data_IF_954102394467
#
_entry.id   IF_954102394467
#
_cell.length_a   1.000
_cell.length_b   1.000
_cell.length_c   1.000
_cell.angle_alpha   90.00
_cell.angle_beta   90.00
_cell.angle_gamma   90.00
#
_symmetry.space_group_name_H-M   'P 1'
#
loop_
_entity.id
_entity.type
_entity.pdbx_description
1 polymer ?
#
# COMPACT_ATOMS: atom_id res chain seq x y z
N UNK A 1 15.50 15.88 18.60
CA UNK A 1 14.30 16.48 17.34
C UNK A 1 15.44 16.06 16.39
N UNK A 2 14.37 14.90 15.72
CA UNK A 2 15.17 14.30 14.54
C UNK A 2 14.20 15.12 13.41
N UNK A 3 15.08 15.58 12.45
CA UNK A 3 15.06 16.90 10.98
C UNK A 3 14.19 15.62 10.46
N UNK A 4 12.48 16.39 9.52
CA UNK A 4 12.04 15.66 8.65
C UNK A 4 12.86 16.39 7.52
N UNK A 5 13.36 15.82 6.47
CA UNK A 5 13.62 16.19 5.36
C UNK A 5 12.31 16.48 4.70
N UNK A 6 11.99 17.75 4.18
CA UNK A 6 11.24 19.00 3.67
C UNK A 6 11.66 19.03 2.02
N UNK A 7 10.98 17.82 0.85
CA UNK A 7 11.77 18.41 -0.48
C UNK A 7 11.05 19.36 -0.78
N UNK A 8 11.92 20.49 -1.05
CA UNK A 8 11.33 21.82 -1.59
C UNK A 8 10.98 21.26 -3.37
N UNK A 9 10.18 21.83 -3.71
CA UNK A 9 9.59 21.13 -5.04
C UNK A 9 10.19 22.29 -5.95
N UNK A 10 10.88 21.83 -6.56
CA UNK A 10 11.27 23.20 -8.36
C UNK A 10 10.86 22.59 -9.42
N UNK A 11 10.02 23.55 -9.51
CA UNK A 11 9.39 23.02 -11.16
C UNK A 11 10.71 22.48 -11.84
N UNK A 12 11.10 21.34 -11.73
CA UNK A 12 11.73 20.57 -13.04
C UNK A 12 10.99 19.64 -14.28
N UNK A 13 10.80 20.61 -15.27
CA UNK A 13 9.82 19.32 -16.55
C UNK A 13 10.44 18.01 -17.29
N UNK A 14 11.83 17.51 -16.41
CA UNK A 14 12.12 16.90 -17.08
C UNK A 14 11.75 15.27 -15.99
N UNK A 15 10.57 15.32 -14.68
CA UNK A 15 10.56 14.57 -14.03
C UNK A 15 10.07 13.61 -14.35
N UNK A 16 9.42 13.80 -15.86
CA UNK A 16 8.95 12.07 -16.38
C UNK A 16 9.65 11.54 -16.55
N UNK A 17 11.02 11.99 -16.91
CA UNK A 17 12.32 10.61 -17.24
C UNK A 17 12.39 10.06 -16.06
N UNK A 18 12.13 10.04 -14.79
CA UNK A 18 12.23 9.28 -13.54
C UNK A 18 11.26 7.99 -13.58
N UNK A 19 10.85 7.34 -14.51
CA UNK A 19 10.50 6.14 -14.82
C UNK A 19 11.59 4.59 -13.97
N UNK A 20 11.44 5.05 -12.75
CA UNK A 20 11.25 3.77 -11.75
C UNK A 20 12.28 2.86 -12.03
N UNK A 21 13.09 2.76 -12.75
CA UNK A 21 14.03 1.54 -13.23
C UNK A 21 14.94 0.78 -12.18
N UNK A 22 15.11 1.50 -10.84
CA UNK A 22 16.09 0.98 -9.91
C UNK A 22 15.96 1.85 -8.94
N UNK A 23 14.88 1.77 -8.15
CA UNK A 23 15.20 1.73 -6.38
C UNK A 23 15.73 0.63 -6.13
N UNK A 24 17.13 1.51 -5.72
CA UNK A 24 18.45 0.83 -4.81
C UNK A 24 17.36 -0.24 -3.36
N UNK A 25 17.24 -1.09 -3.29
CA UNK A 25 16.29 -1.98 -2.42
C UNK A 25 16.80 -1.38 -1.30
N UNK A 26 18.05 -1.30 -1.16
CA UNK A 26 18.91 -0.99 0.30
C UNK A 26 18.77 0.65 0.62
N UNK A 27 18.62 1.13 1.57
CA UNK A 27 19.41 2.57 1.85
C UNK A 27 20.76 2.13 2.68
N UNK A 28 21.78 2.85 2.41
CA UNK A 28 23.06 2.75 3.08
C UNK A 28 23.18 3.84 4.07
N UNK A 29 23.39 4.02 5.73
CA UNK A 29 23.64 4.72 5.96
C UNK A 29 24.75 5.54 6.44
N UNK A 30 25.18 6.86 6.97
CA UNK A 30 26.57 7.13 7.11
C UNK A 30 27.17 6.32 7.51
N UNK A 31 26.88 5.10 8.27
CA UNK A 31 27.66 3.90 8.77
C UNK A 31 27.79 2.38 8.23
N UNK A 32 27.15 2.87 7.18
CA UNK A 32 27.44 1.31 5.73
C UNK A 32 26.09 0.49 6.11
N UNK A 33 25.04 0.39 7.43
CA UNK A 33 24.10 0.12 7.44
C UNK A 33 23.18 -0.29 6.47
N UNK A 34 22.69 -1.75 5.92
CA UNK A 34 22.06 -1.48 4.71
C UNK A 34 20.32 -1.66 5.17
N UNK A 35 19.53 -0.46 5.20
CA UNK A 35 18.23 -0.34 5.64
C UNK A 35 17.23 -1.02 4.15
N UNK A 36 16.47 -2.12 4.30
CA UNK A 36 15.70 -2.38 3.82
C UNK A 36 14.76 -1.60 3.35
N UNK A 37 14.55 -1.17 1.76
CA UNK A 37 13.50 -0.12 1.44
C UNK A 37 11.57 -1.09 1.54
N UNK A 38 10.47 -0.76 2.09
CA UNK A 38 9.43 -1.58 1.47
C UNK A 38 8.70 -0.50 0.82
N UNK A 39 7.99 -0.99 -0.09
CA UNK A 39 6.62 -0.17 -0.68
C UNK A 39 5.60 -0.91 -0.47
N UNK A 40 4.69 0.08 0.10
CA UNK A 40 3.00 -0.16 0.26
C UNK A 40 2.45 0.15 -1.06
N UNK A 41 1.39 -0.29 -1.24
CA UNK A 41 0.50 0.03 -2.63
C UNK A 41 -0.90 -0.02 -2.27
N UNK A 42 -0.72 1.34 -2.56
CA UNK A 42 -2.24 1.87 -1.61
C UNK A 42 -3.53 1.05 -2.09
N UNK A 43 -3.81 0.86 -3.16
CA UNK A 43 -4.90 1.16 -4.40
C UNK A 43 -5.11 -0.76 -3.84
N UNK A 44 -4.37 -1.69 -3.82
CA UNK A 44 -4.52 -3.10 -2.99
C UNK A 44 -4.24 -3.33 -1.52
N UNK A 45 -3.39 -1.90 -0.59
CA UNK A 45 -2.99 -2.46 0.52
C UNK A 45 -2.15 -3.42 0.53
N UNK A 46 -1.32 -4.15 -0.34
CA UNK A 46 -0.16 -5.02 -0.22
C UNK A 46 1.15 -4.01 0.27
N UNK A 47 1.58 -4.95 0.94
CA UNK A 47 3.09 -4.43 1.35
C UNK A 47 4.43 -5.46 0.74
N UNK A 48 5.08 -5.12 0.22
CA UNK A 48 6.56 -5.51 -0.44
C UNK A 48 7.79 -5.04 -0.61
N UNK A 49 9.12 -5.72 -0.92
CA UNK A 49 9.92 -5.02 -0.92
C UNK A 49 9.93 -4.29 -2.83
N UNK A 50 10.48 -3.13 -2.56
CA UNK A 50 10.50 -2.20 -3.42
C UNK A 50 11.38 -2.86 -4.86
N UNK A 51 12.35 -3.99 -5.06
CA UNK A 51 12.61 -5.01 -5.62
C UNK A 51 11.63 -6.14 -6.45
N UNK A 52 10.31 -6.29 -6.04
CA UNK A 52 9.58 -7.11 -6.29
C UNK A 52 9.12 -6.72 -7.41
N UNK A 53 9.67 -7.96 -8.63
CA UNK A 53 9.24 -7.88 -10.10
C UNK A 53 7.89 -7.87 -10.09
N UNK A 54 6.54 -8.54 -9.43
CA UNK A 54 5.58 -8.59 -9.65
C UNK A 54 4.29 -7.27 -9.22
N UNK A 55 5.16 -6.92 -7.74
CA UNK A 55 4.85 -5.52 -7.46
C UNK A 55 5.19 -4.24 -8.07
N UNK A 56 6.12 -4.78 -9.34
CA UNK A 56 6.72 -3.59 -10.38
C UNK A 56 5.77 -3.36 -11.44
N UNK A 57 4.92 -4.11 -11.60
CA UNK A 57 3.79 -4.37 -12.74
C UNK A 57 2.65 -3.31 -12.95
N UNK A 58 2.16 -2.64 -11.93
CA UNK A 58 0.96 -1.33 -12.14
C UNK A 58 2.14 0.07 -12.37
N UNK A 59 1.03 0.84 -12.59
CA UNK A 59 0.84 2.41 -12.44
C UNK A 59 2.09 3.02 -10.94
N UNK A 60 2.52 4.01 -11.48
CA UNK A 60 3.36 4.51 -10.26
C UNK A 60 3.46 5.26 -10.11
N UNK A 61 2.01 6.51 -9.85
CA UNK A 61 2.13 8.00 -9.59
C UNK A 61 2.04 7.51 -8.07
N UNK A 62 2.72 9.30 -7.52
CA UNK A 62 2.21 9.22 -6.47
C UNK A 62 1.40 9.03 -5.47
N UNK A 63 -0.03 9.19 -5.53
CA UNK A 63 -1.02 8.33 -5.10
C UNK A 63 -0.95 6.93 -4.94
N UNK A 64 -0.39 6.34 -6.13
CA UNK A 64 -0.22 4.77 -5.83
C UNK A 64 0.87 4.25 -4.62
N UNK A 65 1.94 4.45 -4.32
CA UNK A 65 2.71 3.82 -3.56
C UNK A 65 3.51 4.89 -2.69
N UNK A 66 3.45 3.87 -1.33
CA UNK A 66 4.19 4.36 -0.32
C UNK A 66 5.47 4.01 -0.09
N UNK A 67 6.68 4.54 0.09
CA UNK A 67 8.46 3.73 0.37
C UNK A 67 8.06 3.70 1.45
N UNK A 68 8.48 2.62 2.69
CA UNK A 68 9.27 2.94 3.95
C UNK A 68 10.45 2.34 4.23
N UNK A 69 11.06 2.95 5.12
CA UNK A 69 12.15 2.53 5.33
C UNK A 69 13.01 1.80 6.27
N UNK A 70 12.99 0.64 6.51
CA UNK A 70 13.72 -0.12 7.58
C UNK A 70 12.66 -1.22 8.35
N UNK A 71 13.04 -0.83 9.77
CA UNK A 71 11.81 -1.71 10.60
C UNK A 71 10.56 -0.78 10.95
N UNK A 72 11.05 0.44 11.42
CA UNK A 72 10.25 1.62 11.07
C UNK A 72 9.15 1.81 10.78
N UNK A 73 9.40 1.36 9.02
CA UNK A 73 8.29 1.58 8.08
C UNK A 73 7.60 0.56 8.12
N UNK A 74 8.55 -0.81 8.07
CA UNK A 74 7.02 -1.63 7.97
C UNK A 74 6.59 -2.03 8.81
N UNK A 75 6.64 -1.31 10.49
CA UNK A 75 5.81 -1.28 11.05
C UNK A 75 4.99 -0.35 10.89
N UNK A 76 4.95 1.04 9.94
CA UNK A 76 3.78 1.87 10.05
C UNK A 76 3.00 1.07 8.91
N UNK A 77 3.41 0.66 7.82
CA UNK A 77 2.79 -0.07 7.02
C UNK A 77 2.05 -0.75 7.49
N UNK A 78 2.32 -1.73 8.41
CA UNK A 78 1.34 -3.13 9.20
C UNK A 78 0.32 -1.91 10.27
N UNK A 79 0.46 -1.07 10.96
CA UNK A 79 -0.43 -0.43 11.57
C UNK A 79 -1.28 0.61 10.95
N UNK A 80 -1.26 0.87 9.54
CA UNK A 80 -1.63 1.26 8.42
C UNK A 80 -2.65 0.81 7.59
N UNK A 81 -2.65 -1.14 8.07
CA UNK A 81 -3.42 -2.28 7.73
C UNK A 81 -3.09 -2.63 6.24
N UNK A 82 -1.74 -2.25 5.60
CA UNK A 82 -0.86 -3.12 4.58
C UNK A 82 -0.50 -4.63 5.26
N UNK A 83 -0.82 -5.47 4.02
CA UNK A 83 -0.11 -6.92 4.43
C UNK A 83 0.81 -7.31 3.55
N UNK A 84 1.74 -8.66 3.50
CA UNK A 84 2.38 -8.91 3.20
C UNK A 84 1.95 -9.34 1.87
N UNK A 85 2.64 -9.10 0.56
CA UNK A 85 2.58 -9.71 -0.66
C UNK A 85 2.78 -11.19 -0.76
N UNK A 86 1.55 -11.72 -1.32
CA UNK A 86 2.31 -13.15 -1.63
C UNK A 86 3.38 -13.55 -2.36
N UNK A 87 3.34 -12.82 -3.31
CA UNK A 87 4.47 -13.32 -4.54
C UNK A 87 5.99 -12.38 -3.93
N UNK A 88 5.92 -11.35 -3.14
CA UNK A 88 7.16 -10.49 -3.09
C UNK A 88 7.89 -11.51 -2.07
N UNK A 89 7.52 -11.46 -1.01
CA UNK A 89 7.73 -12.01 0.41
C UNK A 89 8.77 -12.80 0.50
N UNK A 90 10.33 -13.04 0.31
CA UNK A 90 10.85 -14.46 0.47
C UNK A 90 10.83 -14.99 1.51
N UNK A 91 10.99 -16.50 1.83
CA UNK A 91 10.98 -17.19 3.12
C UNK A 91 12.41 -16.15 4.24
N UNK A 92 13.21 -15.91 3.55
CA UNK A 92 14.43 -15.50 4.44
C UNK A 92 13.74 -13.63 5.21
N UNK A 93 12.67 -13.43 4.82
CA UNK A 93 12.27 -11.89 5.38
C UNK A 93 11.14 -12.52 6.47
N UNK A 94 10.70 -13.57 6.40
CA UNK A 94 9.35 -14.13 7.21
C UNK A 94 9.53 -13.49 8.91
N UNK A 95 10.45 -14.00 9.27
CA UNK A 95 11.15 -13.69 10.67
C UNK A 95 11.50 -12.60 11.33
N UNK A 96 11.95 -11.92 10.29
CA UNK A 96 12.19 -9.98 10.24
C UNK A 96 10.51 -9.25 9.97
N UNK A 97 9.75 -9.78 9.49
CA UNK A 97 8.22 -9.15 9.33
C UNK A 97 7.60 -9.28 10.71
N UNK A 98 7.35 -10.87 10.87
CA UNK A 98 6.75 -11.60 11.94
C UNK A 98 7.22 -10.43 13.21
N UNK A 99 8.77 -10.34 13.75
CA UNK A 99 8.90 -10.02 14.83
C UNK A 99 9.13 -8.06 14.81
N UNK A 100 8.49 -7.80 14.08
CA UNK A 100 8.34 -6.25 13.79
C UNK A 100 6.57 -5.90 13.70
N UNK A 101 6.39 -7.15 13.00
CA UNK A 101 4.35 -6.89 12.98
C UNK A 101 3.16 -7.65 13.71
N UNK A 102 4.10 -8.26 14.46
CA UNK A 102 3.49 -9.53 15.03
C UNK A 102 2.13 -8.31 16.52
N UNK A 103 2.37 -8.11 17.12
CA UNK A 103 1.75 -7.32 18.44
C UNK A 103 0.70 -6.50 17.75
N UNK A 104 0.41 -5.80 16.32
CA UNK A 104 -0.31 -5.33 15.85
C UNK A 104 -1.08 -6.18 14.89
N UNK A 105 -0.69 -7.15 14.64
CA UNK A 105 -1.19 -8.53 13.61
C UNK A 105 -2.22 -9.03 14.38
N UNK A 106 -1.82 -9.81 15.57
CA UNK A 106 -2.25 -10.63 16.90
C UNK A 106 -3.53 -9.41 17.13
N UNK A 107 -3.17 -7.68 17.43
CA UNK A 107 -4.36 -7.28 17.68
C UNK A 107 -5.37 -6.78 17.15
N UNK A 108 -4.94 -6.77 15.45
CA UNK A 108 -5.85 -6.06 14.56
C UNK A 108 -6.67 -7.17 13.98
N UNK A 109 -5.75 -8.67 13.66
CA UNK A 109 -6.67 -9.84 12.94
C UNK A 109 -6.48 -11.21 13.72
N UNK A 110 -5.69 -10.95 15.02
CA UNK A 110 -6.19 -12.29 15.85
C UNK A 110 -5.26 -13.46 15.20
N UNK A 111 -4.43 -13.41 14.58
CA UNK A 111 -3.47 -14.32 14.10
C UNK A 111 -1.85 -14.40 15.07
N UNK A 112 -1.81 -15.39 14.83
CA UNK A 112 -0.24 -16.30 15.48
C UNK A 112 0.82 -16.29 14.99
N UNK A 113 0.93 -16.05 13.71
CA UNK A 113 1.49 -16.36 12.36
C UNK A 113 1.82 -15.69 11.76
N UNK A 114 3.56 -15.44 11.10
CA UNK A 114 3.84 -15.20 9.76
C UNK A 114 2.83 -15.61 8.69
N UNK A 115 2.70 -16.88 8.51
CA UNK A 115 1.97 -18.17 7.71
C UNK A 115 0.55 -17.58 7.43
N UNK A 116 0.00 -17.41 8.72
CA UNK A 116 -1.67 -16.54 8.75
C UNK A 116 -1.19 -15.55 8.06
N UNK A 117 -0.93 -14.64 8.66
CA UNK A 117 -1.03 -13.24 8.48
C UNK A 117 -0.88 -12.86 6.64
N UNK A 118 0.37 -13.85 5.84
CA UNK A 118 0.32 -14.13 4.55
C UNK A 118 -0.92 -14.79 3.87
N UNK A 119 -1.72 -15.71 4.30
CA UNK A 119 -2.62 -16.50 4.04
C UNK A 119 -3.66 -15.68 3.54
N UNK A 120 -4.24 -15.34 2.16
CA UNK A 120 -4.86 -14.49 1.35
C UNK A 120 -6.68 -15.70 1.73
N UNK A 121 -7.01 -16.53 2.13
CA UNK A 121 -7.99 -16.80 2.95
C UNK A 121 -8.36 -16.47 4.27
N UNK A 122 -7.36 -16.29 5.20
CA UNK A 122 -7.51 -15.59 6.55
C UNK A 122 -7.48 -14.17 6.42
N UNK A 123 -6.62 -13.59 5.78
CA UNK A 123 -6.84 -12.04 5.04
C UNK A 123 -6.65 -11.62 3.70
N UNK A 124 -7.99 -11.57 3.53
CA UNK A 124 -8.11 -11.25 1.93
C UNK A 124 -7.65 -10.13 1.33
N UNK A 125 -8.14 -9.46 -0.25
CA UNK A 125 -7.30 -8.04 -1.06
C UNK A 125 -8.77 -7.78 -0.77
N UNK A 126 -8.34 -6.66 0.54
CA UNK A 126 -9.27 -5.74 0.85
C UNK A 126 -8.79 -4.42 1.31
N UNK A 127 -8.90 -3.41 0.43
CA UNK A 127 -8.31 -2.03 0.60
C UNK A 127 -9.02 -1.25 1.28
N UNK A 128 -10.35 -1.87 2.08
CA UNK A 128 -11.09 -0.72 2.82
C UNK A 128 -10.51 -0.59 3.95
N UNK A 129 -9.72 -1.88 4.52
CA UNK A 129 -8.76 -1.77 5.97
C UNK A 129 -7.81 -1.05 6.22
N UNK A 130 -7.47 -0.28 5.14
CA UNK A 130 -6.27 0.64 5.18
C UNK A 130 -6.80 1.91 5.65
N UNK A 131 -5.56 2.49 6.58
CA UNK A 131 -5.96 3.73 7.25
C UNK A 131 -5.42 4.89 6.29
N UNK A 132 -7.12 5.53 5.36
CA UNK A 132 -7.16 6.25 4.49
C UNK A 132 -6.70 7.41 4.82
N UNK A 133 -7.43 8.03 5.82
CA UNK A 133 -7.39 9.07 6.50
C UNK A 133 -5.86 9.37 6.16
N UNK A 134 -5.10 8.74 6.96
CA UNK A 134 -3.41 8.97 7.62
C UNK A 134 -2.85 8.70 6.18
N UNK A 135 -3.26 7.82 5.11
CA UNK A 135 -2.76 7.51 4.23
C UNK A 135 -2.54 8.98 2.77
N UNK A 136 -3.75 9.27 2.92
CA UNK A 136 -4.32 10.48 2.26
C UNK A 136 -3.85 11.50 2.54
N UNK A 137 -3.82 12.10 3.48
CA UNK A 137 -2.72 13.08 4.53
C UNK A 137 -1.35 13.26 4.21
N UNK A 138 -0.53 12.14 3.92
CA UNK A 138 0.89 11.55 3.89
C UNK A 138 1.15 11.55 2.14
N UNK A 139 -0.22 11.32 1.35
CA UNK A 139 0.36 11.12 0.10
C UNK A 139 -0.03 12.82 -0.97
N UNK A 140 -0.80 13.53 -0.25
CA UNK A 140 -1.85 13.94 -1.21
C UNK A 140 -2.46 14.08 -2.28
N UNK A 141 -2.81 12.80 -2.45
CA UNK A 141 -3.40 12.56 -3.92
C UNK A 141 -4.08 10.84 -3.01
N UNK A 142 -5.24 10.11 -4.45
CA UNK A 142 -5.62 9.12 -4.11
C UNK A 142 -5.23 8.36 -5.75
N UNK A 143 -4.98 6.46 -5.19
CA UNK A 143 -4.68 5.73 -6.47
C UNK A 143 -6.02 6.13 -7.29
N UNK A 144 -5.81 5.83 -8.71
CA UNK A 144 -6.72 5.32 -9.71
C UNK A 144 -7.74 4.38 -9.35
N UNK A 145 -7.51 3.26 -8.61
CA UNK A 145 -8.08 2.07 -8.60
C UNK A 145 -7.95 1.53 -7.13
N UNK A 146 -8.95 1.15 -6.34
CA UNK A 146 -9.01 0.55 -5.21
C UNK A 146 -10.01 -1.12 -5.46
N UNK A 147 -8.72 -1.64 -4.70
CA UNK A 147 -8.92 -3.20 -4.57
C UNK A 147 -9.99 -3.62 -4.00
N UNK A 148 -10.96 -3.92 -4.10
CA UNK A 148 -11.57 -4.84 -2.78
C UNK A 148 -11.86 -6.29 -3.26
N UNK A 149 -12.54 -6.99 -2.04
CA UNK A 149 -12.82 -8.64 -2.18
C UNK A 149 -14.05 -8.55 -3.11
N UNK A 150 -14.00 -9.95 -3.86
CA UNK A 150 -15.26 -10.17 -5.24
C UNK A 150 -16.63 -10.09 -4.11
N UNK A 151 -17.88 -9.89 -4.75
CA UNK A 151 -18.92 -10.35 -3.88
C UNK A 151 -19.32 -9.71 -2.69
N UNK A 152 -18.99 -7.99 -2.68
CA UNK A 152 -19.39 -7.24 -1.46
C UNK A 152 -20.97 -7.13 -2.39
N UNK A 153 -21.71 -6.77 -1.13
CA UNK A 153 -22.62 -6.31 -1.36
C UNK A 153 -22.63 -4.44 -2.30
N UNK A 154 -23.55 -4.35 -2.36
CA UNK A 154 -23.77 -2.75 -3.29
C UNK A 154 -23.86 -1.94 -2.20
N UNK A 155 -24.56 -1.86 -0.91
CA UNK A 155 -24.32 -1.12 0.00
C UNK A 155 -23.13 -0.90 0.84
N UNK A 156 -22.24 -2.05 1.30
CA UNK A 156 -20.83 -2.14 1.26
C UNK A 156 -19.91 -1.51 0.38
N UNK A 157 -19.90 -1.38 -0.86
CA UNK A 157 -18.97 -0.81 -2.28
C UNK A 157 -19.59 0.52 -2.21
N UNK A 158 -20.52 1.03 -1.72
CA UNK A 158 -21.47 2.65 -1.67
C UNK A 158 -20.97 3.22 -0.55
N UNK A 159 -21.20 2.61 0.62
CA UNK A 159 -20.46 3.03 2.05
C UNK A 159 -19.09 3.30 1.56
N UNK A 160 -18.03 2.25 1.52
CA UNK A 160 -17.13 2.68 1.46
C UNK A 160 -16.28 4.04 0.05
N UNK A 161 -17.35 3.79 -1.02
CA UNK A 161 -17.28 5.15 -1.95
C UNK A 161 -17.30 6.25 -1.33
N UNK A 162 -18.36 6.37 -0.45
CA UNK A 162 -18.82 7.82 0.47
C UNK A 162 -17.63 8.03 1.64
N UNK A 163 -17.01 7.10 2.11
CA UNK A 163 -16.17 7.36 3.18
C UNK A 163 -14.78 8.19 2.33
N UNK A 164 -14.26 7.44 0.97
CA UNK A 164 -13.44 8.24 0.57
C UNK A 164 -13.74 9.68 -0.14
N UNK A 165 -14.92 9.97 -0.71
CA UNK A 165 -15.55 11.12 -0.82
C UNK A 165 -14.88 11.63 0.22
N UNK A 166 -15.41 11.57 1.54
CA UNK A 166 -15.48 12.61 2.67
C UNK A 166 -14.23 12.83 3.47
N UNK A 167 -13.00 11.82 2.95
CA UNK A 167 -11.60 12.35 3.33
C UNK A 167 -11.44 13.06 2.01
N UNK A 168 -11.65 12.73 0.51
CA UNK A 168 -11.06 13.71 -0.56
C UNK A 168 -11.64 15.15 0.16
N UNK A 169 -13.22 15.63 0.32
CA UNK A 169 -13.78 16.65 0.55
C UNK A 169 -13.02 17.37 1.84
N UNK A 170 -13.19 16.75 3.35
CA UNK A 170 -11.98 16.99 4.34
C UNK A 170 -10.51 17.51 3.97
N UNK A 171 -10.04 17.22 3.46
CA UNK A 171 -8.73 17.15 2.83
C UNK A 171 -8.72 18.07 1.47
N UNK A 172 -9.31 18.97 1.25
CA UNK A 172 -9.67 19.96 0.18
C UNK A 172 -8.85 18.99 -1.35
N UNK A 173 -9.07 18.31 -1.38
CA UNK A 173 -8.14 17.74 -2.61
C UNK A 173 -8.89 17.72 -3.98
N UNK A 174 -8.75 18.48 -4.54
CA UNK A 174 -8.96 18.57 -6.13
C UNK A 174 -9.08 16.97 -6.84
N UNK A 175 -9.38 16.23 -6.87
CA UNK A 175 -9.14 14.92 -7.07
C UNK A 175 -10.34 14.14 -7.57
N UNK A 176 -10.39 13.00 -8.77
CA UNK A 176 -11.70 12.09 -8.77
C UNK A 176 -11.60 11.24 -7.72
N UNK A 177 -12.89 10.97 -7.53
CA UNK A 177 -12.64 9.64 -6.61
C UNK A 177 -12.12 8.31 -7.35
N UNK A 178 -11.44 7.24 -6.66
CA UNK A 178 -11.35 6.13 -7.63
C UNK A 178 -12.15 5.05 -7.74
N UNK A 179 -11.55 4.44 -9.26
CA UNK A 179 -12.65 3.25 -9.49
C UNK A 179 -12.47 1.94 -8.23
N UNK A 180 -13.52 1.59 -7.92
CA UNK A 180 -13.73 0.42 -7.10
C UNK A 180 -13.87 -0.84 -7.75
N UNK A 181 -13.01 -1.51 -7.72
CA UNK A 181 -13.21 -3.11 -8.44
C UNK A 181 -12.69 -4.28 -7.66
N UNK A 182 -12.45 -5.30 -8.38
CA UNK A 182 -11.80 -6.59 -7.71
C UNK A 182 -10.98 -6.88 -8.75
N UNK A 183 -10.17 -7.80 -8.49
CA UNK A 183 -9.40 -8.59 -9.40
C UNK A 183 -10.02 -10.12 -9.77
N UNK A 184 -10.58 -10.09 -11.14
CA UNK A 184 -10.82 -11.11 -11.95
C UNK A 184 -9.55 -12.47 -11.56
N UNK A 185 -9.29 -13.32 -11.11
CA UNK A 185 -8.58 -14.08 -11.27
C UNK A 185 -8.72 -15.24 -12.78
N UNK A 186 -10.16 -14.88 -13.23
CA UNK A 186 -10.24 -15.52 -14.54
C UNK A 186 -9.88 -15.22 -15.73
N UNK A 187 -9.54 -13.23 -15.83
CA UNK A 187 -9.40 -12.81 -16.59
C UNK A 187 -8.07 -11.75 -15.64
N UNK A 188 -6.73 -12.30 -15.79
CA UNK A 188 -5.70 -11.88 -14.66
C UNK A 188 -5.50 -9.88 -15.17
N UNK A 189 -5.32 -9.65 -15.98
CA UNK A 189 -5.48 -8.55 -16.47
C UNK A 189 -6.50 -7.17 -16.00
N UNK A 190 -7.24 -8.19 -15.97
CA UNK A 190 -8.48 -7.09 -16.10
C UNK A 190 -8.98 -6.39 -14.49
N UNK A 191 -8.66 -5.57 -14.49
CA UNK A 191 -9.53 -4.82 -13.15
C UNK A 191 -11.29 -4.89 -13.43
N UNK A 192 -12.13 -5.54 -12.75
CA UNK A 192 -13.51 -5.19 -13.02
C UNK A 192 -14.29 -4.18 -12.09
N UNK A 193 -14.82 -3.21 -12.67
CA UNK A 193 -15.16 -2.40 -11.08
C UNK A 193 -16.67 -2.34 -11.08
N UNK A 194 -17.21 -2.15 -9.50
CA UNK A 194 -18.32 -2.50 -9.30
C UNK A 194 -19.74 -1.17 -9.78
N UNK A 195 -20.70 -2.40 -10.20
CA UNK A 195 -21.71 -0.86 -10.64
C UNK A 195 -22.21 -0.18 -9.65
N UNK A 196 -22.28 1.26 -9.05
CA UNK A 196 -22.33 2.31 -8.72
C UNK A 196 -23.45 2.45 -9.06
N UNK A 197 -23.79 2.72 -10.27
CA UNK A 197 -25.28 3.24 -10.37
C UNK A 197 -26.37 2.22 -10.16
#
# INVERSE_FOLDING_TARGET
MEKYATYESSHDPDLDSWTLKSFKTTLTDSKGSTNLLWSGRIGTGLFGLTSCSEGNRGPRKRGEVLIAPGRRGLHELVLWGFIPCPACIKPEYHNKIWGTAREEVERRYNLHSYREFADKTKVPFDARRLAWENIVEITLDMPERVYLPRGLDRKEVVHFSDRLKDIIEDQCLEKKLPSLGFYDHTVPSHFTEYALT
#
